data_IF_655998391907
#
_entry.id   IF_655998391907
#
_cell.length_a   1.000
_cell.length_b   1.000
_cell.length_c   1.000
_cell.angle_alpha   90.00
_cell.angle_beta   90.00
_cell.angle_gamma   90.00
#
_symmetry.space_group_name_H-M   'P 1'
#
loop_
_entity.id
_entity.type
_entity.pdbx_description
1 polymer ?
#
# COMPACT_ATOMS: atom_id res chain seq x y z
N UNK A 1 1.49 14.52 -4.92
CA UNK A 1 0.87 15.42 -4.09
C UNK A 1 0.17 14.16 -3.33
N UNK A 2 -0.44 14.02 -1.86
CA UNK A 2 -1.22 13.06 -1.54
C UNK A 2 -2.83 13.49 -1.04
N UNK A 3 -3.29 12.92 -1.24
CA UNK A 3 -4.97 13.35 -0.67
C UNK A 3 -5.52 11.53 0.36
N UNK A 4 -6.38 12.41 1.38
CA UNK A 4 -6.78 11.66 2.45
C UNK A 4 -8.12 11.69 2.66
N UNK A 5 -9.04 10.41 2.59
CA UNK A 5 -10.34 10.93 2.49
C UNK A 5 -10.30 10.31 4.27
N UNK A 6 -10.84 11.06 5.28
CA UNK A 6 -11.27 10.61 6.28
C UNK A 6 -12.83 11.03 6.48
N UNK A 7 -13.71 9.73 6.71
CA UNK A 7 -14.82 9.40 6.98
C UNK A 7 -14.84 9.35 8.56
N UNK A 8 -15.66 10.32 8.92
CA UNK A 8 -15.87 10.51 10.62
C UNK A 8 -17.15 9.19 10.88
N UNK A 9 -17.80 8.03 9.80
CA UNK A 9 -18.28 6.87 10.48
C UNK A 9 -17.09 6.27 11.02
N UNK A 10 -17.27 5.81 11.97
CA UNK A 10 -16.28 4.81 12.92
C UNK A 10 -17.16 3.58 13.11
N UNK A 11 -16.80 2.50 12.42
CA UNK A 11 -16.76 1.74 12.51
C UNK A 11 -15.88 0.66 11.60
N UNK A 12 -14.64 0.01 12.54
CA UNK A 12 -13.65 -1.07 11.76
C UNK A 12 -14.73 -2.30 12.25
N UNK A 13 -15.64 -2.42 11.68
CA UNK A 13 -16.45 -3.55 12.04
C UNK A 13 -16.17 -5.07 11.95
N UNK A 14 -16.09 -5.39 12.85
CA UNK A 14 -15.61 -6.68 13.46
C UNK A 14 -16.73 -7.79 12.79
N UNK A 15 -16.96 -7.71 11.75
CA UNK A 15 -16.79 -8.82 10.41
C UNK A 15 -15.72 -9.93 10.30
N UNK A 16 -16.10 -10.84 10.55
CA UNK A 16 -14.89 -11.98 9.67
C UNK A 16 -14.85 -11.76 8.17
N UNK A 17 -13.61 -11.18 8.02
CA UNK A 17 -13.46 -11.27 6.65
C UNK A 17 -13.81 -9.82 6.12
N UNK A 18 -13.48 -8.65 6.69
CA UNK A 18 -14.07 -7.25 6.48
C UNK A 18 -12.54 -6.12 6.30
N UNK A 19 -11.85 -6.87 6.47
CA UNK A 19 -9.94 -6.45 5.96
C UNK A 19 -9.13 -6.35 4.97
N UNK A 20 -10.77 -6.36 3.90
CA UNK A 20 -10.36 -6.54 2.70
C UNK A 20 -9.60 -4.99 1.98
N UNK A 21 -8.42 -4.82 1.69
CA UNK A 21 -8.24 -3.42 0.71
C UNK A 21 -8.21 -3.75 -0.75
N UNK A 22 -8.92 -2.71 -0.85
CA UNK A 22 -9.26 -2.23 -2.34
C UNK A 22 -8.28 -1.37 -3.20
N UNK A 23 -7.34 -1.44 -4.55
CA UNK A 23 -6.29 -0.90 -5.32
C UNK A 23 -7.09 -0.70 -6.09
N UNK A 24 -7.53 1.14 -6.65
CA UNK A 24 -7.91 1.49 -8.00
C UNK A 24 -7.26 2.07 -8.58
N UNK A 25 -7.00 2.16 -10.26
CA UNK A 25 -6.30 2.84 -10.93
C UNK A 25 -6.85 2.65 -12.62
N UNK A 26 -5.95 3.40 -13.14
CA UNK A 26 -5.91 3.49 -14.98
C UNK A 26 -5.08 2.39 -15.25
N UNK A 27 -5.66 1.02 -15.90
CA UNK A 27 -4.76 0.18 -16.24
C UNK A 27 -3.62 0.31 -17.34
N UNK A 28 -2.63 -0.02 -16.73
CA UNK A 28 -1.83 0.75 -18.07
C UNK A 28 -1.60 -0.16 -19.25
N UNK A 29 -2.46 -1.96 -18.96
CA UNK A 29 -2.37 -2.74 -20.09
C UNK A 29 -3.46 -2.16 -21.30
N UNK A 30 -4.39 -1.92 -20.19
CA UNK A 30 -6.16 -1.34 -21.31
C UNK A 30 -6.39 -0.56 -21.74
N UNK A 31 -5.73 0.79 -20.84
CA UNK A 31 -6.40 2.32 -20.48
C UNK A 31 -7.41 2.66 -19.64
N UNK A 32 -8.45 1.27 -19.61
CA UNK A 32 -9.73 1.11 -18.83
C UNK A 32 -9.51 1.28 -17.55
N UNK A 33 -10.54 1.27 -16.64
CA UNK A 33 -10.43 1.43 -15.25
C UNK A 33 -10.15 -0.03 -14.72
N UNK A 34 -9.30 0.08 -13.49
CA UNK A 34 -9.35 -1.58 -13.36
C UNK A 34 -9.21 -0.97 -12.02
N UNK A 35 -10.06 -2.26 -11.15
CA UNK A 35 -9.77 -2.42 -9.45
C UNK A 35 -9.27 -3.96 -9.13
N UNK A 36 -8.07 -4.02 -7.78
CA UNK A 36 -7.67 -5.07 -7.15
C UNK A 36 -7.98 -5.19 -6.06
N UNK A 37 -8.27 -6.43 -5.39
CA UNK A 37 -8.30 -6.50 -3.82
C UNK A 37 -7.46 -7.28 -3.07
N UNK A 38 -7.02 -7.35 -2.21
CA UNK A 38 -6.23 -8.23 -1.27
C UNK A 38 -6.68 -8.12 -0.27
N UNK A 39 -6.78 -9.63 0.48
CA UNK A 39 -6.58 -9.40 2.18
C UNK A 39 -5.44 -9.39 2.71
N UNK A 40 -6.15 -9.38 4.45
CA UNK A 40 -5.11 -9.32 5.25
C UNK A 40 -5.40 -8.09 6.26
N UNK A 41 -4.21 -7.54 6.66
CA UNK A 41 -4.68 -6.50 7.46
C UNK A 41 -4.94 -5.20 7.52
N UNK A 42 -4.47 -4.97 5.66
CA UNK A 42 -4.06 -3.46 5.65
C UNK A 42 -5.05 -2.74 5.67
N UNK A 43 -6.13 -3.24 5.30
CA UNK A 43 -7.34 -2.34 5.35
C UNK A 43 -7.68 -1.77 6.61
N UNK A 44 -8.15 -3.07 7.81
CA UNK A 44 -8.25 -3.37 8.85
C UNK A 44 -7.29 -1.50 9.75
N UNK A 45 -5.97 -1.66 9.28
CA UNK A 45 -4.61 -0.48 9.81
C UNK A 45 -5.32 0.54 9.35
N UNK A 46 -5.38 0.53 7.76
CA UNK A 46 -6.05 1.78 7.82
C UNK A 46 -6.86 3.07 8.28
N UNK A 47 -8.24 1.87 8.41
CA UNK A 47 -9.35 2.40 9.04
C UNK A 47 -8.53 2.58 10.53
N UNK A 48 -8.03 2.05 11.05
CA UNK A 48 -7.73 2.04 12.58
C UNK A 48 -6.38 3.38 12.75
N UNK A 49 -5.86 3.92 11.48
CA UNK A 49 -5.30 4.83 11.62
C UNK A 49 -6.14 5.86 11.33
N UNK A 50 -7.14 6.18 11.19
CA UNK A 50 -9.18 7.24 10.61
C UNK A 50 -8.61 7.43 9.45
N UNK A 51 -8.44 6.99 8.20
CA UNK A 51 -8.19 6.89 6.96
C UNK A 51 -9.09 5.57 6.48
N UNK A 52 -10.00 6.11 5.54
CA UNK A 52 -11.09 5.46 4.85
C UNK A 52 -9.83 4.76 3.24
N UNK A 53 -9.35 6.14 2.45
CA UNK A 53 -8.26 5.78 1.47
C UNK A 53 -7.62 6.89 1.42
N UNK A 54 -6.25 6.56 0.29
CA UNK A 54 -4.71 6.73 0.57
C UNK A 54 -4.86 7.28 -1.20
N UNK A 55 -4.99 8.53 -1.90
CA UNK A 55 -4.77 8.80 -3.24
C UNK A 55 -3.60 9.33 -3.38
N UNK A 56 -2.41 8.45 -4.14
CA UNK A 56 -1.48 8.43 -4.79
C UNK A 56 -1.11 9.47 -5.80
N UNK A 57 -0.75 10.73 -6.24
CA UNK A 57 -0.99 11.49 -7.21
C UNK A 57 0.78 12.04 -7.44
N UNK A 58 1.21 11.39 -8.66
CA UNK A 58 2.60 12.28 -8.88
C UNK A 58 3.68 11.28 -9.18
N UNK A 59 4.79 11.66 -9.56
CA UNK A 59 5.79 10.48 -9.36
C UNK A 59 7.27 10.87 -8.25
N UNK A 60 7.62 10.25 -7.12
CA UNK A 60 8.98 10.69 -6.83
C UNK A 60 9.75 10.04 -7.63
N UNK A 61 10.98 11.23 -7.69
CA UNK A 61 12.28 11.07 -8.61
C UNK A 61 13.23 9.81 -8.14
N UNK A 62 13.18 9.81 -6.69
CA UNK A 62 13.54 8.04 -5.93
C UNK A 62 12.56 7.19 -5.60
N UNK A 63 12.74 5.90 -5.22
CA UNK A 63 12.27 4.98 -4.35
C UNK A 63 12.32 5.12 -3.05
N UNK A 64 10.80 5.28 -2.68
CA UNK A 64 10.40 5.96 -1.82
C UNK A 64 9.17 4.82 -1.11
N UNK A 65 9.41 4.84 0.00
CA UNK A 65 7.87 4.37 1.14
C UNK A 65 7.35 5.41 1.26
N UNK A 66 5.64 5.06 1.18
CA UNK A 66 4.61 6.00 1.81
C UNK A 66 4.76 5.15 3.93
N UNK A 67 5.11 5.66 4.48
CA UNK A 67 4.70 5.02 5.85
C UNK A 67 3.51 5.79 6.81
N UNK A 68 2.99 5.11 7.06
CA UNK A 68 1.39 5.47 8.06
C UNK A 68 1.84 5.31 9.07
N UNK A 69 1.44 5.80 10.49
CA UNK A 69 1.86 5.92 11.62
C UNK A 69 1.22 6.35 12.29
N UNK A 70 -0.17 6.01 12.80
CA UNK A 70 -1.30 7.07 13.26
C UNK A 70 -1.88 8.08 12.08
N UNK A 71 -1.85 9.10 12.82
CA UNK A 71 -2.01 10.24 12.47
C UNK A 71 -0.43 11.10 11.47
N UNK A 72 0.41 10.39 11.45
CA UNK A 72 1.41 10.90 10.45
C UNK A 72 1.45 9.89 8.95
N UNK A 73 2.17 10.51 8.12
CA UNK A 73 2.13 9.89 7.11
C UNK A 73 3.61 10.71 6.70
N UNK A 74 4.60 9.89 6.38
CA UNK A 74 6.27 10.66 6.22
C UNK A 74 6.53 9.82 4.81
N UNK A 75 7.12 10.50 3.64
CA UNK A 75 7.71 9.76 2.49
C UNK A 75 9.15 9.22 2.98
N UNK A 76 9.79 7.95 2.99
CA UNK A 76 10.89 7.53 3.33
C UNK A 76 11.76 7.26 2.56
N UNK A 77 13.19 7.48 2.15
CA UNK A 77 13.85 6.99 1.13
C UNK A 77 13.58 5.24 1.01
N UNK A 78 14.15 4.93 0.04
CA UNK A 78 13.97 3.27 0.01
C UNK A 78 15.04 2.51 -1.31
N UNK A 79 16.04 3.20 -1.88
CA UNK A 79 16.36 3.02 -2.66
C UNK A 79 17.13 1.97 -2.31
N UNK A 80 16.88 1.09 -0.81
CA UNK A 80 17.56 0.16 -0.24
C UNK A 80 16.65 -1.40 -0.60
N UNK A 81 15.41 -0.75 -0.84
CA UNK A 81 14.21 -1.98 -1.19
C UNK A 81 14.44 -2.23 -2.87
N UNK A 82 15.05 -1.43 -3.61
CA UNK A 82 14.63 -0.88 -5.09
C UNK A 82 15.18 -2.67 -6.11
N UNK A 83 14.81 -3.45 -6.86
CA UNK A 83 14.84 -4.21 -7.13
C UNK A 83 14.81 -5.67 -6.55
N UNK A 84 14.47 -5.79 -5.00
CA UNK A 84 14.10 -7.13 -4.21
C UNK A 84 12.58 -7.48 -4.79
N UNK A 85 12.93 -8.78 -4.61
CA UNK A 85 11.32 -9.46 -3.96
C UNK A 85 10.81 -9.01 -3.20
N UNK A 86 9.14 -8.97 -3.06
CA UNK A 86 7.89 -8.72 -2.40
C UNK A 86 8.56 -9.13 -1.12
N UNK A 87 8.91 -10.39 -0.99
CA UNK A 87 9.09 -11.07 0.86
C UNK A 87 10.31 -10.36 1.01
N UNK A 88 11.49 -10.45 0.43
CA UNK A 88 12.52 -9.72 0.90
C UNK A 88 12.27 -8.26 1.39
N UNK A 89 11.37 -7.30 0.62
CA UNK A 89 10.92 -6.22 0.85
C UNK A 89 10.27 -5.97 2.23
N UNK A 90 9.25 -6.75 2.21
CA UNK A 90 8.50 -6.82 3.79
C UNK A 90 9.31 -7.08 4.72
N UNK A 91 10.51 -8.20 4.75
CA UNK A 91 11.48 -8.58 5.65
C UNK A 91 12.21 -7.48 6.32
N UNK A 92 12.75 -6.75 5.21
CA UNK A 92 13.34 -5.66 5.57
C UNK A 92 12.68 -4.86 5.90
N UNK A 93 11.05 -4.62 6.03
CA UNK A 93 10.45 -3.17 6.73
C UNK A 93 10.07 -3.56 7.60
N UNK A 94 10.17 -4.91 8.09
CA UNK A 94 9.47 -5.82 9.36
C UNK A 94 10.42 -5.40 10.54
N UNK A 95 12.41 -5.56 9.86
CA UNK A 95 13.12 -5.32 10.47
C UNK A 95 13.41 -3.61 11.06
N UNK A 96 13.10 -2.93 10.27
CA UNK A 96 13.00 -1.59 10.01
C UNK A 96 11.81 -0.94 10.90
N UNK A 97 10.56 -1.29 10.70
CA UNK A 97 9.66 -0.79 11.54
C UNK A 97 9.02 -1.86 12.64
N UNK A 98 9.04 -3.01 12.48
CA UNK A 98 8.43 -3.91 13.44
C UNK A 98 7.48 -4.85 12.84
N UNK A 99 7.15 -5.89 13.85
CA UNK A 99 6.26 -6.81 12.81
C UNK A 99 4.46 -6.64 12.88
N UNK A 100 4.47 -5.46 13.20
CA UNK A 100 2.75 -4.76 13.15
C UNK A 100 2.72 -4.45 12.01
N UNK A 101 3.59 -4.14 11.37
CA UNK A 101 3.06 -3.37 9.95
C UNK A 101 2.46 -4.12 8.71
N UNK A 102 1.85 -3.80 8.15
CA UNK A 102 1.22 -3.90 6.80
C UNK A 102 1.91 -3.76 5.72
N UNK A 103 2.21 -4.64 4.77
CA UNK A 103 2.64 -3.50 3.41
C UNK A 103 2.28 -4.00 2.37
N UNK A 104 2.28 -2.44 1.30
CA UNK A 104 2.16 -3.04 0.22
C UNK A 104 3.19 -2.27 -0.67
N UNK A 105 3.39 -3.89 -1.85
CA UNK A 105 4.18 -3.19 -2.61
C UNK A 105 4.75 -3.84 -3.81
N UNK A 106 5.33 -3.92 -4.61
CA UNK A 106 5.69 -4.31 -6.00
C UNK A 106 7.28 -5.08 -5.97
N UNK A 107 6.93 -6.36 -6.63
CA UNK A 107 8.19 -6.65 -7.29
C UNK A 107 9.09 -6.07 -8.28
N UNK A 108 9.97 -6.36 -8.67
CA UNK A 108 11.22 -6.05 -9.57
C UNK A 108 10.08 -5.90 -11.11
N UNK A 109 9.31 -6.71 -11.80
CA UNK A 109 8.44 -6.45 -12.59
C UNK A 109 7.56 -5.09 -12.42
N UNK A 110 7.11 -4.70 -11.16
CA UNK A 110 6.38 -3.61 -11.23
C UNK A 110 7.09 -2.36 -11.29
N UNK A 111 8.35 -2.29 -10.75
CA UNK A 111 8.92 -1.19 -10.86
C UNK A 111 9.84 -1.06 -12.79
N UNK A 112 9.67 -2.22 -13.05
CA UNK A 112 9.97 -2.42 -14.65
C UNK A 112 8.83 -1.82 -15.88
N UNK A 113 8.03 -1.78 -14.76
CA UNK A 113 6.74 -1.49 -15.60
C UNK A 113 5.75 -2.10 -16.34
N UNK A 114 5.90 -3.49 -16.00
CA UNK A 114 5.58 -4.30 -17.22
C UNK A 114 3.80 -4.39 -16.73
N UNK A 115 3.08 -4.42 -18.19
CA UNK A 115 1.75 -3.51 -17.98
C UNK A 115 0.94 -4.44 -17.31
N UNK A 116 1.18 -6.03 -16.62
CA UNK A 116 0.13 -7.38 -15.92
C UNK A 116 1.62 -7.25 -14.97
N UNK A 117 1.84 -6.25 -13.81
CA UNK A 117 2.04 -6.28 -12.85
C UNK A 117 1.00 -6.35 -11.56
N UNK A 118 0.89 -7.39 -10.79
CA UNK A 118 0.60 -7.34 -9.63
C UNK A 118 1.42 -6.42 -8.21
N UNK A 119 0.29 -6.08 -7.71
CA UNK A 119 0.95 -5.20 -6.63
C UNK A 119 0.51 -6.45 -5.42
N UNK A 120 1.24 -6.70 -4.24
CA UNK A 120 1.22 -7.53 -3.45
C UNK A 120 0.89 -7.28 -2.55
N UNK A 121 0.23 -7.69 -1.75
CA UNK A 121 -0.33 -7.31 -0.76
C UNK A 121 -0.15 -8.38 0.92
N UNK A 122 0.62 -8.20 1.65
CA UNK A 122 0.89 -9.04 2.88
C UNK A 122 1.31 -8.01 4.30
N UNK A 123 0.07 -8.69 5.02
CA UNK A 123 0.54 -8.53 6.47
C UNK A 123 1.53 -8.85 7.41
#
# INVERSE_FOLDING_TARGET
MFQEIKDNSTNAESAHGSGRAGIVTKSPLSGYFMDSYGGGDLGAQLKQSGRDMLVIEGKSSKPVVLFCDDDALSLIPADDLWGLDTLAVQDRLREKFGKGISTLCCGPAGENQVPITEIELVC
#
